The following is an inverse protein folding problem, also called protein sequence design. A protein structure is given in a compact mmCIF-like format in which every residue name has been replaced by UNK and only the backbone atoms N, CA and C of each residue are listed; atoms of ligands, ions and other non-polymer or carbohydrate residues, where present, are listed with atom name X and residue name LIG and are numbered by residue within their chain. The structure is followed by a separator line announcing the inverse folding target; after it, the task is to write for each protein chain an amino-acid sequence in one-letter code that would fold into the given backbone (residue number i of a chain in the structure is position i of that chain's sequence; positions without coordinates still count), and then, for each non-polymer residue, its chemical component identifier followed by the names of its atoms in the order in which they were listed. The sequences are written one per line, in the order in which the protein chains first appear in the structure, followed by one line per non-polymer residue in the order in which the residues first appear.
data_IF_731793947522
#
_entry.id   IF_731793947522
#
_cell.length_a   1.000
_cell.length_b   1.000
_cell.length_c   1.000
_cell.angle_alpha   90.00
_cell.angle_beta   90.00
_cell.angle_gamma   90.00
#
_symmetry.space_group_name_H-M   'P 1'
#
loop_
_entity.id
_entity.type
_entity.pdbx_description
1 polymer ?
#
# COMPACT_ATOMS: atom_id res chain seq x y z
N UNK A 1 -83.92 22.48 18.72
CA UNK A 1 -83.18 22.99 19.74
C UNK A 1 -82.63 21.96 19.43
N UNK A 2 -80.85 21.93 19.62
CA UNK A 2 -79.91 23.03 19.16
C UNK A 2 -78.56 22.10 18.99
N UNK A 3 -78.04 22.11 18.16
CA UNK A 3 -76.51 21.70 18.02
C UNK A 3 -75.52 22.31 19.02
N UNK A 4 -74.41 21.32 19.50
CA UNK A 4 -73.48 22.07 20.61
C UNK A 4 -73.61 21.44 21.63
N UNK A 5 -72.63 20.37 22.07
CA UNK A 5 -71.04 20.59 22.04
C UNK A 5 -69.86 19.11 22.27
N UNK A 6 -69.95 18.94 20.87
CA UNK A 6 -69.43 17.49 21.34
C UNK A 6 -67.71 17.57 21.25
N UNK A 7 -67.07 18.06 22.75
CA UNK A 7 -65.96 18.53 22.96
C UNK A 7 -65.70 18.45 24.55
N UNK A 8 -65.45 17.21 24.85
CA UNK A 8 -64.88 17.15 26.28
C UNK A 8 -64.71 15.74 26.99
N UNK A 9 -64.28 14.77 25.69
CA UNK A 9 -64.21 13.35 25.76
C UNK A 9 -62.55 12.63 25.43
N UNK A 10 -61.88 13.54 25.07
CA UNK A 10 -60.56 13.68 23.61
C UNK A 10 -59.82 14.16 24.59
N UNK A 11 -59.63 14.57 25.84
CA UNK A 11 -58.43 15.28 26.56
C UNK A 11 -57.36 14.54 28.01
N UNK A 12 -58.15 13.13 27.78
CA UNK A 12 -57.81 12.08 28.78
C UNK A 12 -57.53 10.94 28.65
N UNK A 13 -56.48 10.90 26.86
CA UNK A 13 -55.91 9.48 26.23
C UNK A 13 -55.13 9.94 25.64
N UNK A 14 -54.27 11.54 25.82
CA UNK A 14 -53.27 11.76 25.09
C UNK A 14 -52.01 12.64 26.43
N UNK A 15 -51.85 11.82 27.08
CA UNK A 15 -50.87 12.23 28.16
C UNK A 15 -50.06 10.92 29.29
N UNK A 16 -49.98 9.92 28.07
CA UNK A 16 -48.96 8.85 28.32
C UNK A 16 -48.11 8.52 26.85
N UNK A 17 -48.06 9.95 26.15
CA UNK A 17 -46.66 9.70 25.22
C UNK A 17 -45.53 9.70 26.79
N UNK A 18 -44.77 8.48 26.44
CA UNK A 18 -43.94 8.12 26.81
C UNK A 18 -42.69 9.51 26.22
N UNK A 19 -42.42 10.08 27.45
CA UNK A 19 -41.20 11.14 27.51
C UNK A 19 -39.92 10.13 27.72
N UNK A 20 -39.63 9.49 26.32
CA UNK A 20 -38.15 8.85 26.39
C UNK A 20 -37.06 10.46 26.56
N UNK A 21 -36.77 10.39 27.27
CA UNK A 21 -35.44 11.52 27.31
C UNK A 21 -34.76 11.24 26.66
N UNK A 22 -35.07 12.38 25.22
CA UNK A 22 -33.73 12.71 23.80
C UNK A 22 -32.59 13.13 25.09
N UNK A 23 -31.79 12.02 24.96
CA UNK A 23 -30.19 12.27 25.87
C UNK A 23 -29.49 14.23 25.11
N UNK A 24 -29.23 14.27 25.72
CA UNK A 24 -28.34 15.74 25.47
C UNK A 24 -27.36 15.27 24.65
N UNK A 25 -26.90 16.17 23.33
CA UNK A 25 -26.00 16.02 22.55
C UNK A 25 -24.34 15.29 23.18
N UNK A 26 -24.29 16.69 24.30
CA UNK A 26 -22.90 16.42 24.86
C UNK A 26 -22.45 14.44 25.76
N UNK A 27 -23.92 14.12 26.49
CA UNK A 27 -24.02 13.14 27.13
C UNK A 27 -24.01 11.83 25.80
N UNK A 28 -24.63 12.07 24.64
CA UNK A 28 -24.81 11.46 23.51
C UNK A 28 -23.17 11.32 22.77
N UNK A 29 -22.42 12.46 22.72
CA UNK A 29 -21.07 11.94 22.53
C UNK A 29 -19.88 11.54 23.24
N UNK A 30 -19.85 11.47 24.63
CA UNK A 30 -19.87 11.02 26.14
C UNK A 30 -20.10 9.18 25.92
N UNK A 31 -21.08 8.94 25.41
CA UNK A 31 -21.72 7.63 25.70
C UNK A 31 -20.75 7.16 23.78
N UNK A 32 -20.72 7.61 22.60
CA UNK A 32 -20.25 7.32 21.84
C UNK A 32 -18.36 7.06 22.12
N UNK A 33 -18.02 8.36 23.10
CA UNK A 33 -16.64 7.71 22.75
C UNK A 33 -15.92 6.63 23.92
N UNK A 34 -17.24 6.24 25.12
CA UNK A 34 -16.82 4.98 25.95
C UNK A 34 -17.60 3.69 25.25
N UNK A 35 -18.37 3.98 24.46
CA UNK A 35 -18.41 2.59 23.32
C UNK A 35 -16.77 2.38 22.92
N UNK A 36 -16.43 3.35 21.75
CA UNK A 36 -15.27 3.19 21.12
C UNK A 36 -13.96 3.14 21.56
N UNK A 37 -13.68 3.45 22.83
CA UNK A 37 -12.76 3.19 23.61
C UNK A 37 -12.46 1.79 24.36
N UNK A 38 -14.11 1.39 24.80
CA UNK A 38 -14.29 0.06 25.48
C UNK A 38 -13.94 -1.27 24.56
N UNK A 39 -14.17 -0.88 22.96
CA UNK A 39 -14.18 -1.63 21.52
C UNK A 39 -12.82 -1.87 21.58
N UNK A 40 -11.88 -0.70 21.23
CA UNK A 40 -11.15 -0.31 20.47
C UNK A 40 -9.54 -0.21 21.38
N UNK A 41 -9.92 -0.11 22.62
CA UNK A 41 -8.46 0.35 23.65
C UNK A 41 -8.88 -0.44 24.94
N UNK A 42 -9.64 -0.97 25.25
CA UNK A 42 -9.79 -2.09 26.60
C UNK A 42 -10.00 -1.27 27.02
N UNK A 43 -10.56 -0.26 27.33
CA UNK A 43 -11.69 0.41 28.40
C UNK A 43 -12.48 -0.33 29.21
N UNK A 44 -11.97 -0.60 30.85
CA UNK A 44 -12.61 -1.43 31.63
C UNK A 44 -13.53 -0.67 32.46
N UNK A 45 -14.83 -0.84 32.42
CA UNK A 45 -16.00 -0.09 33.35
C UNK A 45 -15.83 -0.73 34.50
N UNK A 46 -15.10 0.68 35.48
CA UNK A 46 -15.22 0.49 36.80
C UNK A 46 -16.75 -0.04 37.65
N UNK A 47 -17.16 -0.64 37.19
CA UNK A 47 -17.86 -1.19 38.39
C UNK A 47 -18.26 -2.33 38.86
N UNK A 48 -18.09 -1.94 40.13
CA UNK A 48 -17.80 -2.74 41.48
C UNK A 48 -17.19 -2.79 42.87
N UNK A 49 -16.28 -1.97 43.17
CA UNK A 49 -15.91 -1.37 43.84
C UNK A 49 -16.16 -0.25 44.72
N UNK A 50 -16.49 0.04 46.14
CA UNK A 50 -17.28 0.52 47.03
C UNK A 50 -16.00 0.64 47.80
N UNK A 51 -14.87 1.24 47.51
CA UNK A 51 -13.83 1.63 48.53
C UNK A 51 -13.05 2.52 48.43
N UNK A 52 -13.23 3.11 48.98
CA UNK A 52 -12.55 4.93 49.65
C UNK A 52 -11.40 5.00 48.90
N UNK A 53 -11.48 5.76 47.96
CA UNK A 53 -9.72 5.90 47.40
C UNK A 53 -10.25 7.85 47.41
N UNK A 54 -8.70 8.20 47.94
CA UNK A 54 -8.38 10.10 47.79
C UNK A 54 -8.65 10.31 45.85
N UNK A 55 -8.74 11.78 46.39
CA UNK A 55 -8.87 12.86 45.09
C UNK A 55 -7.86 12.81 43.92
N UNK A 56 -6.99 12.02 43.81
CA UNK A 56 -6.11 12.01 42.97
C UNK A 56 -6.36 10.93 41.61
N UNK A 57 -7.55 10.48 41.64
CA UNK A 57 -7.56 9.19 40.79
C UNK A 57 -7.72 9.48 39.04
N UNK A 58 -6.54 9.38 38.07
CA UNK A 58 -6.87 9.16 36.89
C UNK A 58 -7.67 9.01 36.61
N UNK A 59 -8.55 10.01 35.07
CA UNK A 59 -9.78 9.45 34.67
C UNK A 59 -9.63 8.40 33.45
N UNK A 60 -10.38 6.78 33.45
CA UNK A 60 -9.62 5.98 32.56
C UNK A 60 -9.61 6.72 31.44
N UNK A 61 -10.73 7.15 31.17
CA UNK A 61 -11.21 7.65 29.79
C UNK A 61 -10.10 8.54 29.30
N UNK A 62 -10.12 9.54 30.18
CA UNK A 62 -8.74 10.58 29.49
C UNK A 62 -7.66 9.70 29.13
N UNK A 63 -7.41 8.56 30.00
CA UNK A 63 -6.00 8.17 29.36
C UNK A 63 -6.00 7.14 28.22
N UNK A 64 -7.65 6.49 28.19
CA UNK A 64 -7.62 5.98 26.88
C UNK A 64 -8.25 7.18 25.72
N UNK A 65 -8.55 8.02 26.16
CA UNK A 65 -8.24 9.01 25.12
C UNK A 65 -6.88 9.45 24.47
N UNK A 66 -6.10 9.68 25.65
CA UNK A 66 -5.00 10.02 25.24
C UNK A 66 -3.48 8.60 24.15
N UNK A 67 -4.36 7.51 24.29
CA UNK A 67 -3.78 6.39 23.76
C UNK A 67 -4.29 6.33 22.11
N UNK A 68 -5.59 6.80 21.92
CA UNK A 68 -5.99 6.96 21.08
C UNK A 68 -5.89 7.95 20.09
N UNK A 69 -5.38 9.24 20.85
CA UNK A 69 -4.76 10.14 20.27
C UNK A 69 -3.71 10.23 19.65
N UNK A 70 -2.65 9.26 20.33
CA UNK A 70 -1.69 9.36 19.99
C UNK A 70 -1.58 8.13 19.11
N UNK A 71 -2.40 7.29 18.69
CA UNK A 71 -2.33 6.70 18.02
C UNK A 71 -2.79 6.91 16.27
N UNK A 72 -3.83 8.06 16.39
CA UNK A 72 -4.63 8.77 15.12
C UNK A 72 -3.56 9.62 14.58
N UNK A 73 -2.16 10.03 15.37
CA UNK A 73 -1.54 11.58 15.43
C UNK A 73 -1.96 12.31 15.58
N UNK A 74 -3.55 12.82 16.37
CA UNK A 74 -4.13 13.74 16.62
C UNK A 74 -2.84 14.08 17.92
N UNK A 75 -3.88 16.07 18.08
CA UNK A 75 -2.81 17.11 19.52
C UNK A 75 -3.63 15.85 20.78
N UNK A 76 -2.66 15.56 21.44
CA UNK A 76 -2.87 14.22 23.00
C UNK A 76 -3.00 15.58 23.69
N UNK A 77 -4.40 15.26 24.04
CA UNK A 77 -4.85 16.22 24.92
C UNK A 77 -5.89 15.56 25.93
N UNK A 78 -6.32 14.23 25.75
CA UNK A 78 -7.36 13.52 27.23
C UNK A 78 -8.21 13.83 26.86
N UNK A 79 -8.69 14.62 26.31
CA UNK A 79 -9.91 15.45 25.75
C UNK A 79 -11.18 15.15 25.10
N UNK A 80 -12.50 14.82 24.57
CA UNK A 80 -13.20 14.77 23.85
C UNK A 80 -13.19 15.68 22.96
N UNK A 81 -12.34 16.41 22.21
CA UNK A 81 -12.40 17.44 21.00
C UNK A 81 -13.07 16.85 20.01
N UNK A 82 -13.54 18.01 18.95
CA UNK A 82 -14.25 18.08 17.81
C UNK A 82 -13.44 16.70 16.84
N UNK A 83 -12.12 17.17 16.76
CA UNK A 83 -11.44 16.30 15.84
C UNK A 83 -11.45 14.71 16.45
N UNK A 84 -11.23 14.38 17.56
CA UNK A 84 -11.35 13.32 18.12
C UNK A 84 -12.51 12.58 17.80
N UNK A 85 -13.98 13.15 18.19
CA UNK A 85 -14.95 12.65 17.88
C UNK A 85 -15.37 12.67 16.59
N UNK A 86 -14.90 13.66 15.73
CA UNK A 86 -14.66 13.05 14.46
C UNK A 86 -14.29 11.64 13.40
N UNK A 87 -12.87 11.69 13.73
CA UNK A 87 -12.22 10.15 13.69
C UNK A 87 -12.97 8.83 14.26
N UNK A 88 -13.52 9.40 15.91
CA UNK A 88 -14.39 8.15 16.40
C UNK A 88 -15.91 7.60 15.41
N UNK A 89 -15.89 8.43 14.57
CA UNK A 89 -17.40 8.14 13.89
C UNK A 89 -17.09 7.63 12.41
N UNK A 90 -15.86 7.40 12.20
CA UNK A 90 -15.78 7.18 10.83
C UNK A 90 -15.68 5.21 10.80
N UNK A 91 -16.53 5.06 9.71
CA UNK A 91 -16.21 3.91 9.69
C UNK A 91 -14.32 2.72 9.31
N UNK A 92 -14.80 1.97 9.88
CA UNK A 92 -13.46 1.13 10.67
C UNK A 92 -13.81 -0.03 11.04
N UNK A 93 -12.63 -0.68 10.91
CA UNK A 93 -12.49 -1.94 11.14
C UNK A 93 -12.34 -2.38 12.49
N UNK A 94 -13.32 -3.68 13.00
CA UNK A 94 -13.40 -4.23 14.28
C UNK A 94 -12.67 -4.48 15.01
N UNK A 95 -11.21 -4.57 14.86
CA UNK A 95 -10.06 -5.35 15.62
C UNK A 95 -9.59 -4.49 16.61
N UNK A 96 -9.60 -4.32 17.46
CA UNK A 96 -8.33 -3.12 18.99
C UNK A 96 -7.67 -2.70 18.15
N UNK A 97 -6.85 -1.80 18.59
CA UNK A 97 -5.86 -0.71 18.19
C UNK A 97 -4.63 -1.11 19.32
N UNK A 98 -5.06 -1.41 20.34
CA UNK A 98 -3.65 -1.52 21.69
C UNK A 98 -2.85 -2.62 21.14
N UNK A 99 -2.88 -3.21 20.06
CA UNK A 99 -1.45 -4.45 20.04
C UNK A 99 -0.15 -3.89 19.67
N UNK A 100 0.85 -4.21 19.89
CA UNK A 100 2.19 -3.49 19.86
C UNK A 100 2.41 -3.37 18.13
N UNK A 101 2.49 -1.95 17.81
CA UNK A 101 3.03 -1.81 16.19
C UNK A 101 3.17 -3.09 15.19
N UNK A 102 2.86 -3.25 14.25
CA UNK A 102 3.30 -3.94 13.16
C UNK A 102 2.87 -5.72 12.88
N UNK A 103 2.43 -6.04 14.08
CA UNK A 103 1.98 -8.06 14.37
C UNK A 103 1.22 -7.44 15.64
N UNK A 104 0.50 -8.81 15.88
CA UNK A 104 -0.20 -9.04 17.30
C UNK A 104 0.39 -9.29 17.73
N UNK A 105 0.04 -8.86 19.43
CA UNK A 105 1.72 -9.60 20.42
C UNK A 105 1.54 -11.22 20.03
N UNK A 106 2.72 -11.46 19.87
CA UNK A 106 3.30 -12.68 20.08
C UNK A 106 3.54 -13.42 18.41
N UNK A 107 3.49 -12.34 17.57
CA UNK A 107 3.61 -12.34 16.28
C UNK A 107 3.29 -13.33 15.32
N UNK A 108 1.88 -14.05 15.32
CA UNK A 108 0.88 -14.80 15.08
C UNK A 108 1.47 -14.73 13.21
N UNK A 109 2.01 -16.19 13.27
CA UNK A 109 1.92 -16.29 11.42
C UNK A 109 1.46 -17.22 11.07
N UNK A 110 1.27 -17.73 9.96
CA UNK A 110 0.84 -19.49 9.34
C UNK A 110 2.22 -19.73 9.35
N UNK A 111 2.54 -21.30 9.65
CA UNK A 111 3.51 -21.90 9.57
C UNK A 111 3.92 -22.70 8.19
N UNK A 112 3.00 -22.47 7.71
CA UNK A 112 3.21 -22.46 6.22
C UNK A 112 2.56 -21.35 4.77
N UNK A 113 2.97 -21.95 3.33
CA UNK A 113 2.54 -20.14 2.80
C UNK A 113 1.92 -20.61 1.80
N UNK A 114 1.63 -21.95 1.72
CA UNK A 114 0.18 -22.73 0.96
C UNK A 114 -1.10 -22.21 1.74
N UNK A 115 -2.31 -21.35 1.58
CA UNK A 115 -3.10 -21.10 2.19
C UNK A 115 -4.32 -21.67 1.27
N UNK A 116 -5.24 -21.99 2.53
CA UNK A 116 -6.20 -22.23 1.54
C UNK A 116 -7.60 -21.41 2.20
N UNK A 117 -8.28 -20.47 0.98
CA UNK A 117 -9.46 -20.02 1.77
C UNK A 117 -10.96 -20.57 1.07
N UNK A 118 -12.02 -20.21 1.84
CA UNK A 118 -13.56 -20.71 1.19
C UNK A 118 -14.50 -19.84 1.84
N UNK A 119 -15.20 -18.93 0.88
CA UNK A 119 -16.15 -18.36 0.83
C UNK A 119 -17.56 -18.87 1.64
N UNK A 120 -17.94 -18.74 2.76
CA UNK A 120 -18.97 -19.43 3.27
C UNK A 120 -20.19 -19.29 2.64
N UNK A 121 -20.48 -18.06 2.40
CA UNK A 121 -21.93 -17.30 1.60
C UNK A 121 -21.57 -15.98 1.38
N UNK A 122 -22.34 -15.23 0.92
CA UNK A 122 -22.34 -14.21 0.37
C UNK A 122 -23.36 -13.02 0.48
N UNK A 123 -22.75 -11.74 0.51
CA UNK A 123 -23.70 -10.56 0.81
C UNK A 123 -24.50 -10.44 -0.87
N UNK A 124 -26.44 -10.03 -0.31
CA UNK A 124 -26.99 -9.62 -1.62
C UNK A 124 -26.64 -8.63 -2.15
N UNK A 125 -25.69 -8.00 -1.81
CA UNK A 125 -25.48 -6.50 -2.28
C UNK A 125 -24.38 -6.55 -3.56
N UNK A 126 -24.09 -7.67 -4.08
CA UNK A 126 -23.07 -8.04 -5.28
C UNK A 126 -23.33 -9.07 -5.87
N UNK A 127 -23.43 -9.35 -6.99
CA UNK A 127 -22.96 -10.61 -7.64
C UNK A 127 -22.28 -11.91 -7.45
N UNK A 128 -22.11 -12.71 -6.89
CA UNK A 128 -21.76 -14.06 -6.86
C UNK A 128 -19.91 -13.82 -7.55
N UNK A 129 -20.04 -13.45 -8.68
CA UNK A 129 -18.75 -13.50 -9.50
C UNK A 129 -18.26 -11.78 -9.29
N UNK A 130 -18.51 -11.03 -8.55
CA UNK A 130 -17.82 -9.61 -8.22
C UNK A 130 -17.20 -9.86 -6.64
N UNK A 131 -18.11 -10.81 -5.81
CA UNK A 131 -17.49 -10.89 -4.31
C UNK A 131 -16.31 -11.48 -4.46
N UNK A 132 -16.48 -13.30 -5.30
CA UNK A 132 -15.74 -13.84 -5.92
C UNK A 132 -14.10 -13.44 -6.83
N UNK A 133 -14.15 -12.43 -7.28
CA UNK A 133 -13.18 -11.22 -7.79
C UNK A 133 -12.97 -10.36 -6.75
N UNK A 134 -13.47 -9.96 -5.72
CA UNK A 134 -12.89 -8.78 -5.11
C UNK A 134 -12.34 -9.28 -3.70
N UNK A 135 -12.45 -10.77 -3.17
CA UNK A 135 -12.06 -11.72 -2.38
C UNK A 135 -10.25 -12.43 -2.90
N UNK A 136 -10.56 -12.41 -4.38
CA UNK A 136 -9.54 -12.82 -4.80
C UNK A 136 -8.49 -11.55 -5.21
N UNK A 137 -8.76 -10.79 -5.67
CA UNK A 137 -8.08 -9.60 -5.86
C UNK A 137 -7.42 -9.11 -4.46
N UNK A 138 -8.16 -9.31 -3.01
CA UNK A 138 -7.32 -8.88 -2.24
C UNK A 138 -6.34 -9.85 -1.49
N UNK A 139 -6.61 -11.09 -1.60
CA UNK A 139 -5.23 -12.06 -1.37
C UNK A 139 -4.34 -11.93 -2.16
N UNK A 140 -4.65 -11.26 -3.23
CA UNK A 140 -3.63 -11.63 -4.51
C UNK A 140 -2.78 -9.95 -3.94
N UNK A 141 -3.02 -9.04 -3.21
CA UNK A 141 -2.44 -8.02 -2.74
C UNK A 141 -1.31 -8.93 -2.05
N UNK A 142 -1.67 -9.35 -1.58
CA UNK A 142 -0.20 -10.00 -0.20
C UNK A 142 0.63 -10.94 -0.96
N UNK A 143 0.19 -11.87 -1.73
CA UNK A 143 0.85 -12.83 -2.64
C UNK A 143 1.80 -12.05 -3.60
N UNK A 144 1.47 -11.00 -4.22
CA UNK A 144 2.18 -10.16 -4.95
C UNK A 144 3.84 -9.67 -4.27
N UNK A 145 3.48 -9.88 -2.75
CA UNK A 145 4.74 -9.09 -2.53
C UNK A 145 5.38 -9.95 -1.15
N UNK A 146 4.66 -11.38 -1.15
CA UNK A 146 5.29 -12.32 -0.57
C UNK A 146 4.92 -13.83 -1.06
N UNK A 147 5.89 -14.50 -0.59
CA UNK A 147 6.04 -16.33 -0.92
C UNK A 147 4.45 -16.97 -0.55
N UNK A 148 3.61 -16.05 -0.16
CA UNK A 148 2.30 -16.83 0.31
C UNK A 148 1.49 -17.25 -0.99
N UNK A 149 0.81 -18.31 -1.03
CA UNK A 149 0.12 -19.02 -2.29
C UNK A 149 -1.39 -19.41 -1.80
N UNK A 150 -2.61 -18.59 -2.44
CA UNK A 150 -3.60 -18.88 -1.97
C UNK A 150 -4.95 -19.63 -2.52
N UNK A 151 -5.36 -20.87 -2.15
CA UNK A 151 -5.87 -21.69 -3.04
C UNK A 151 -7.60 -21.97 -2.15
N UNK A 152 -8.54 -21.53 -3.42
CA UNK A 152 -10.21 -21.76 -3.00
C UNK A 152 -10.25 -23.14 -2.73
N UNK A 153 -11.21 -23.24 -1.88
CA UNK A 153 -11.66 -25.04 -1.62
C UNK A 153 -13.27 -24.16 -1.52
N UNK A 154 -14.18 -25.13 -1.77
CA UNK A 154 -15.82 -24.93 -1.93
C UNK A 154 -16.16 -25.91 -0.75
N UNK A 155 -15.29 -26.85 -0.15
CA UNK A 155 -16.06 -27.48 0.77
C UNK A 155 -15.09 -27.95 1.79
N UNK A 156 -15.65 -28.14 2.92
CA UNK A 156 -14.49 -28.91 4.02
C UNK A 156 -14.30 -27.15 4.72
N UNK A 157 -13.02 -27.06 5.93
CA UNK A 157 -13.04 -26.04 6.22
C UNK A 157 -11.26 -25.58 5.92
N UNK A 158 -11.25 -24.49 5.59
CA UNK A 158 -9.98 -23.53 4.79
C UNK A 158 -9.10 -23.24 6.41
N UNK A 159 -7.78 -22.61 5.95
CA UNK A 159 -7.11 -21.91 6.56
C UNK A 159 -7.60 -20.02 6.48
N UNK A 160 -8.72 -20.25 6.15
CA UNK A 160 -9.55 -18.72 5.82
C UNK A 160 -11.09 -18.98 5.73
N UNK A 161 -11.55 -18.78 6.26
CA UNK A 161 -13.29 -18.93 6.28
C UNK A 161 -14.11 -17.37 6.71
N UNK A 162 -14.54 -17.53 5.07
CA UNK A 162 -14.91 -15.62 4.57
C UNK A 162 -16.40 -15.55 4.95
N UNK A 163 -17.00 -15.10 5.58
CA UNK A 163 -18.67 -15.05 5.74
C UNK A 163 -18.59 -13.67 5.60
N UNK A 164 -20.07 -13.36 5.07
CA UNK A 164 -21.02 -12.08 5.44
C UNK A 164 -21.90 -12.36 6.69
N UNK A 165 -22.33 -11.62 7.17
CA UNK A 165 -23.50 -11.82 8.74
C UNK A 165 -23.50 -10.27 9.38
N UNK A 166 -24.56 -10.31 10.17
CA UNK A 166 -25.14 -9.20 10.74
C UNK A 166 -25.33 -9.51 12.73
N UNK A 167 -24.88 -8.33 13.02
CA UNK A 167 -24.99 -8.05 14.67
C UNK A 167 -24.37 -9.39 14.81
N UNK A 168 -24.97 -9.87 15.73
CA UNK A 168 -24.57 -11.41 16.50
C UNK A 168 -24.25 -12.76 15.76
N UNK A 169 -22.95 -12.89 15.39
CA UNK A 169 -22.78 -14.03 14.18
C UNK A 169 -21.78 -15.05 14.76
N UNK A 170 -22.13 -15.99 16.11
CA UNK A 170 -21.23 -17.03 16.70
C UNK A 170 -19.77 -16.81 16.73
N UNK A 171 -19.49 -15.18 16.61
CA UNK A 171 -17.87 -15.34 17.83
C UNK A 171 -18.27 -14.17 18.76
N UNK A 172 -17.22 -13.93 19.81
CA UNK A 172 -17.55 -12.68 20.78
C UNK A 172 -17.82 -11.36 20.49
N UNK A 173 -17.41 -11.00 18.71
CA UNK A 173 -17.85 -9.25 18.09
C UNK A 173 -18.49 -9.04 17.36
N UNK A 174 -19.65 -8.80 18.19
CA UNK A 174 -20.97 -8.56 17.11
C UNK A 174 -20.60 -7.46 16.59
N UNK A 175 -21.34 -7.27 15.28
CA UNK A 175 -21.62 -5.53 14.42
C UNK A 175 -22.12 -5.01 14.94
N UNK A 176 -22.28 -3.53 14.34
CA UNK A 176 -23.35 -2.57 15.29
C UNK A 176 -24.45 -2.10 14.24
N UNK A 177 -24.44 -2.67 12.99
CA UNK A 177 -25.35 -2.48 12.04
C UNK A 177 -24.82 -1.21 11.38
N UNK A 178 -25.71 -0.26 10.45
CA UNK A 178 -24.85 0.31 9.13
C UNK A 178 -23.99 1.48 9.48
N UNK A 179 -22.51 1.32 9.03
CA UNK A 179 -21.73 2.01 9.75
C UNK A 179 -20.92 1.79 10.59
N UNK A 180 -19.96 2.38 11.01
CA UNK A 180 -19.15 1.99 11.91
C UNK A 180 -18.17 0.63 12.39
N UNK A 181 -18.75 -0.22 12.30
CA UNK A 181 -18.12 -1.73 12.13
C UNK A 181 -18.10 -2.66 10.68
N UNK A 182 -16.98 -2.03 9.69
CA UNK A 182 -17.43 -3.20 8.13
C UNK A 182 -16.88 -4.10 8.42
N UNK A 183 -15.90 -4.85 9.03
CA UNK A 183 -15.62 -5.82 9.38
C UNK A 183 -14.98 -6.30 10.42
N UNK A 184 -14.46 -7.61 10.84
CA UNK A 184 -13.11 -8.07 11.69
C UNK A 184 -12.52 -9.32 11.05
N UNK A 185 -11.28 -9.41 11.08
CA UNK A 185 -10.80 -10.94 11.07
C UNK A 185 -9.44 -11.57 12.05
N UNK A 186 -9.73 -12.74 12.31
CA UNK A 186 -8.76 -12.85 13.41
C UNK A 186 -7.29 -13.33 13.15
N UNK A 187 -6.38 -13.26 14.16
CA UNK A 187 -4.89 -13.58 13.41
C UNK A 187 -5.05 -14.79 13.22
N UNK A 188 -3.99 -15.41 12.67
CA UNK A 188 -3.34 -16.79 12.55
C UNK A 188 -3.59 -17.16 13.89
N UNK A 189 -4.11 -18.66 13.82
CA UNK A 189 -4.33 -19.44 15.09
C UNK A 189 -4.69 -20.62 14.75
N UNK A 190 -3.52 -21.10 14.63
CA UNK A 190 -3.95 -23.12 14.13
C UNK A 190 -4.42 -24.19 14.94
N UNK A 191 -4.42 -23.99 16.11
CA UNK A 191 -5.18 -24.28 17.35
C UNK A 191 -6.58 -24.04 17.21
N UNK A 192 -6.90 -22.47 16.94
CA UNK A 192 -8.31 -22.37 17.04
C UNK A 192 -9.02 -22.55 15.40
N UNK A 193 -10.37 -23.00 16.09
CA UNK A 193 -11.28 -23.04 14.98
C UNK A 193 -11.94 -22.20 13.73
N UNK A 194 -11.37 -20.81 14.51
CA UNK A 194 -12.09 -19.52 14.19
C UNK A 194 -10.40 -18.78 13.47
N UNK A 195 -9.56 -19.11 13.58
CA UNK A 195 -7.87 -18.70 13.75
C UNK A 195 -7.71 -18.12 12.13
N UNK A 196 -7.76 -17.16 11.65
CA UNK A 196 -7.42 -16.41 10.30
C UNK A 196 -9.12 -16.13 9.29
N UNK A 197 -10.25 -16.82 10.33
CA UNK A 197 -11.86 -16.42 9.59
C UNK A 197 -11.41 -14.32 9.30
N UNK A 198 -12.46 -14.16 8.54
CA UNK A 198 -12.70 -12.93 8.09
C UNK A 198 -14.40 -12.77 7.92
N UNK A 199 -14.73 -11.89 8.67
CA UNK A 199 -16.28 -11.31 8.85
C UNK A 199 -16.63 -10.05 8.58
N UNK A 200 -17.72 -10.12 7.54
CA UNK A 200 -17.85 -8.86 6.63
C UNK A 200 -19.31 -8.50 7.10
N UNK A 201 -19.87 -7.08 7.69
CA UNK A 201 -20.84 -6.91 7.92
C UNK A 201 -22.11 -6.73 6.82
N UNK A 202 -23.03 -7.83 6.48
CA UNK A 202 -24.17 -7.59 6.08
C UNK A 202 -24.73 -6.63 6.33
N UNK A 203 -25.20 -5.52 6.96
CA UNK A 203 -25.91 -4.08 7.44
C UNK A 203 -25.35 -3.43 6.31
N UNK A 204 -24.02 -3.46 5.92
CA UNK A 204 -23.29 -2.56 5.18
C UNK A 204 -23.62 -2.84 3.62
N UNK A 205 -23.69 -1.87 2.86
CA UNK A 205 -23.64 -1.72 1.30
C UNK A 205 -22.52 -2.29 0.21
N UNK A 206 -22.02 -3.39 0.62
CA UNK A 206 -20.79 -3.45 -0.32
C UNK A 206 -20.93 -3.21 -1.48
N UNK A 207 -19.71 -2.67 -2.20
CA UNK A 207 -19.66 -2.47 -3.93
C UNK A 207 -18.79 -2.57 -4.20
N UNK A 208 -18.28 -2.78 -5.56
CA UNK A 208 -17.30 -3.31 -6.58
C UNK A 208 -16.42 -1.85 -6.44
N UNK A 209 -16.58 -0.68 -6.63
CA UNK A 209 -15.95 0.46 -6.96
C UNK A 209 -16.57 1.59 -6.76
N UNK A 210 -17.54 1.75 -5.67
CA UNK A 210 -18.56 3.30 -5.99
C UNK A 210 -17.85 3.78 -4.77
N UNK A 211 -18.32 4.98 -4.49
CA UNK A 211 -18.38 5.40 -3.07
C UNK A 211 -19.30 6.02 -2.54
N UNK A 212 -20.18 5.20 -3.13
CA UNK A 212 -21.71 5.20 -2.32
C UNK A 212 -21.91 4.42 -1.22
N UNK A 213 -20.98 3.52 -1.00
CA UNK A 213 -20.50 2.29 0.33
C UNK A 213 -19.13 1.71 0.33
N UNK A 214 -18.94 0.61 1.20
CA UNK A 214 -17.74 0.71 1.35
C UNK A 214 -17.28 -0.53 0.22
N UNK A 215 -15.95 -0.45 -0.01
CA UNK A 215 -15.61 -1.30 -1.68
C UNK A 215 -14.95 -2.82 -0.93
N UNK A 216 -15.31 -3.40 -1.26
CA UNK A 216 -15.42 -4.94 -0.91
C UNK A 216 -14.20 -5.58 -1.33
N UNK A 217 -13.27 -4.90 -1.69
CA UNK A 217 -11.38 -5.45 -2.30
C UNK A 217 -10.96 -4.86 -1.43
N UNK A 218 -11.35 -3.47 -0.51
CA UNK A 218 -10.42 -2.69 -0.08
C UNK A 218 -10.67 -3.41 1.29
N UNK A 219 -12.07 -3.65 2.02
CA UNK A 219 -12.07 -3.93 3.55
C UNK A 219 -11.10 -5.36 3.10
N UNK A 220 -11.50 -6.33 2.57
CA UNK A 220 -11.14 -7.50 2.31
C UNK A 220 -9.56 -7.51 2.59
N UNK A 221 -8.90 -6.69 1.40
CA UNK A 221 -7.86 -6.51 1.62
C UNK A 221 -7.03 -5.98 2.94
N UNK A 222 -7.50 -5.63 3.94
CA UNK A 222 -7.52 -5.10 5.39
C UNK A 222 -7.46 -5.95 6.25
N UNK A 223 -8.77 -6.66 6.21
CA UNK A 223 -9.07 -7.95 6.85
C UNK A 223 -8.01 -9.44 7.06
N UNK A 224 -7.50 -9.16 5.32
CA UNK A 224 -6.67 -10.51 5.12
C UNK A 224 -5.26 -10.27 5.48
N UNK A 225 -5.14 -8.91 5.64
CA UNK A 225 -3.35 -8.53 6.36
C UNK A 225 -3.66 -8.85 7.83
N UNK A 226 -5.00 -8.76 9.06
CA UNK A 226 -5.30 -9.47 10.09
C UNK A 226 -5.05 -10.61 9.78
N UNK A 227 -5.69 -11.76 9.19
CA UNK A 227 -5.75 -13.13 8.88
C UNK A 227 -4.49 -13.56 8.29
N UNK A 228 -3.55 -12.77 8.16
CA UNK A 228 -1.96 -13.23 7.88
C UNK A 228 -1.39 -12.48 9.40
N UNK A 229 -1.49 -11.90 10.27
CA UNK A 229 -0.75 -11.89 11.52
C UNK A 229 -0.49 -10.06 11.72
N UNK A 230 -0.88 -9.28 10.40
CA UNK A 230 -0.72 -8.15 11.11
C UNK A 230 -1.61 -7.02 11.70
N UNK A 231 -1.14 -6.33 12.58
CA UNK A 231 -2.26 -5.30 13.21
C UNK A 231 -2.32 -4.35 12.68
N UNK A 232 -2.86 -3.26 13.28
CA UNK A 232 -3.33 -2.01 12.19
C UNK A 232 -1.96 -1.20 12.68
N UNK A 233 -1.87 -0.68 11.37
CA UNK A 233 -0.73 0.67 11.40
C UNK A 233 -1.30 1.91 11.68
N UNK A 234 -0.44 2.79 12.32
CA UNK A 234 -0.66 3.90 12.52
C UNK A 234 -0.30 5.05 11.38
N UNK A 235 0.22 4.61 10.27
CA UNK A 235 0.36 5.37 9.19
C UNK A 235 -0.94 5.26 8.59
N UNK A 236 -1.46 6.84 8.43
CA UNK A 236 -2.74 7.09 7.42
C UNK A 236 -3.00 6.62 6.14
N UNK A 237 -1.63 6.42 5.34
CA UNK A 237 -1.80 5.72 3.74
C UNK A 237 -1.45 4.64 3.74
N UNK A 238 -1.25 3.18 4.82
CA UNK A 238 -1.45 2.15 4.92
C UNK A 238 -2.91 1.74 4.71
N UNK A 239 -2.95 0.65 4.16
CA UNK A 239 -4.06 -0.98 4.47
C UNK A 239 -4.50 -0.80 4.84
N UNK A 240 -2.87 -1.33 6.37
CA UNK A 240 -3.85 -1.78 7.43
C UNK A 240 -4.12 -0.71 8.50
N UNK A 241 -4.28 0.68 8.17
CA UNK A 241 -4.87 1.69 8.47
C UNK A 241 -6.45 1.47 9.67
N UNK A 242 -6.78 1.55 10.68
CA UNK A 242 -7.60 1.25 10.96
C UNK A 242 -9.47 1.74 10.42
N UNK A 243 -9.22 3.07 10.00
CA UNK A 243 -10.28 3.83 9.56
C UNK A 243 -10.84 3.35 8.34
N UNK A 244 -11.54 3.25 7.53
CA UNK A 244 -11.89 2.90 5.96
C UNK A 244 -11.91 4.36 5.43
N UNK A 245 -10.97 4.21 4.55
CA UNK A 245 -10.77 6.09 3.33
C UNK A 245 -10.84 5.03 2.14
N UNK A 246 -12.66 5.44 1.41
CA UNK A 246 -12.80 5.18 -0.07
C UNK A 246 -10.46 5.38 -1.11
N UNK A 247 -10.67 4.57 -1.55
CA UNK A 247 -9.39 4.28 -2.62
C UNK A 247 -10.08 4.12 -3.93
N UNK A 248 -9.21 4.08 -4.97
CA UNK A 248 -9.90 3.82 -6.46
C UNK A 248 -9.42 2.56 -6.63
N UNK A 249 -10.15 1.27 -6.49
CA UNK A 249 -9.45 -0.03 -6.46
C UNK A 249 -8.31 -0.16 -8.01
N UNK A 250 -8.50 0.60 -8.79
CA UNK A 250 -7.72 0.44 -9.76
C UNK A 250 -6.23 1.53 -9.81
N UNK A 251 -6.08 2.47 -8.38
CA UNK A 251 -4.95 3.28 -8.30
C UNK A 251 -4.41 2.16 -7.11
N UNK A 252 -5.10 1.96 -6.44
CA UNK A 252 -4.85 0.55 -5.02
C UNK A 252 -3.29 0.30 -5.44
N UNK A 253 -2.43 0.51 -4.24
CA UNK A 253 -1.30 0.23 -4.29
C UNK A 253 -0.67 -0.03 -2.86
N UNK A 254 -0.17 -1.18 -2.13
CA UNK A 254 0.24 -1.33 -0.69
C UNK A 254 0.79 -0.56 -0.30
N UNK A 255 1.01 0.19 0.75
CA UNK A 255 2.19 1.36 1.19
C UNK A 255 3.62 0.73 1.55
N UNK A 256 4.58 1.41 1.41
CA UNK A 256 5.54 0.60 1.81
C UNK A 256 5.69 0.01 3.59
N UNK A 257 4.44 0.98 4.27
CA UNK A 257 4.39 0.03 5.34
C UNK A 257 4.10 -0.96 6.12
N UNK A 258 3.04 -1.50 4.54
CA UNK A 258 2.22 -2.54 5.01
C UNK A 258 2.93 -3.88 3.99
N UNK A 259 4.01 -3.52 3.04
CA UNK A 259 4.85 -3.91 2.71
C UNK A 259 5.76 -4.83 3.78
N UNK A 260 6.49 -3.82 4.17
CA UNK A 260 7.47 -4.23 5.43
C UNK A 260 6.99 -5.20 6.57
N UNK A 261 5.46 -4.53 6.84
CA UNK A 261 4.96 -5.49 7.79
C UNK A 261 4.89 -7.11 7.49
N UNK A 262 4.13 -7.15 6.15
CA UNK A 262 3.70 -8.70 5.73
C UNK A 262 5.14 -9.32 5.66
N UNK A 263 6.14 -8.88 5.08
CA UNK A 263 7.42 -9.68 4.83
C UNK A 263 8.05 -9.56 5.95
N UNK A 264 8.21 -8.67 6.88
CA UNK A 264 8.85 -9.43 7.97
C UNK A 264 7.99 -11.03 8.89
N UNK A 265 7.24 -10.71 8.34
CA UNK A 265 6.61 -12.20 8.81
C UNK A 265 6.94 -13.46 7.93
N UNK A 266 6.78 -13.16 6.41
CA UNK A 266 6.77 -14.23 5.68
C UNK A 266 7.83 -13.72 4.23
N UNK A 267 8.73 -13.07 4.64
CA UNK A 267 10.28 -13.01 4.04
C UNK A 267 9.35 -12.03 2.64
N UNK A 268 10.31 -12.16 1.52
CA UNK A 268 10.08 -11.51 0.09
C UNK A 268 9.72 -12.70 -0.68
N UNK A 269 9.02 -12.45 -1.75
CA UNK A 269 9.03 -13.68 -2.89
C UNK A 269 10.35 -14.59 -2.89
N UNK A 270 10.38 -15.61 -3.04
CA UNK A 270 11.86 -16.56 -3.21
C UNK A 270 11.82 -16.27 -5.05
N UNK A 271 12.26 -14.93 -5.67
CA UNK A 271 12.75 -14.26 -6.70
C UNK A 271 13.73 -13.29 -5.78
N UNK A 272 14.78 -13.98 -4.79
CA UNK A 272 16.30 -13.00 -5.55
C UNK A 272 15.95 -13.83 -6.92
N UNK A 273 16.58 -13.10 -7.81
CA UNK A 273 17.03 -13.40 -9.07
C UNK A 273 18.11 -14.01 -9.07
N UNK A 274 18.42 -15.07 -9.78
CA UNK A 274 19.84 -15.91 -9.01
C UNK A 274 20.83 -14.12 -10.04
N UNK A 275 21.50 -13.63 -9.69
CA UNK A 275 21.78 -12.17 -10.26
C UNK A 275 23.06 -12.69 -11.32
N UNK A 276 23.48 -13.80 -10.95
CA UNK A 276 24.30 -14.68 -12.21
C UNK A 276 24.28 -14.16 -13.23
N UNK A 277 22.81 -14.20 -14.33
CA UNK A 277 22.34 -14.43 -14.84
C UNK A 277 20.93 -13.25 -15.49
N UNK A 278 20.97 -12.17 -14.91
CA UNK A 278 20.03 -11.70 -14.42
C UNK A 278 20.18 -10.42 -15.41
N UNK A 279 19.29 -10.09 -16.20
CA UNK A 279 19.61 -9.25 -17.54
C UNK A 279 18.61 -8.10 -16.55
N UNK A 280 18.83 -6.78 -16.25
CA UNK A 280 18.56 -5.65 -15.64
C UNK A 280 17.02 -5.12 -16.48
N UNK A 281 15.85 -4.33 -16.50
CA UNK A 281 15.31 -3.72 -17.17
C UNK A 281 15.95 -2.35 -16.97
N UNK A 282 16.36 -1.40 -16.03
CA UNK A 282 17.38 -0.27 -15.62
C UNK A 282 18.34 -0.74 -14.52
N UNK A 283 19.08 0.13 -14.48
CA UNK A 283 20.39 0.77 -13.76
C UNK A 283 20.87 2.00 -13.75
N UNK A 284 20.58 2.78 -12.59
CA UNK A 284 21.03 3.85 -12.52
C UNK A 284 21.31 4.37 -11.48
N UNK A 285 22.54 5.47 -10.87
CA UNK A 285 22.45 6.30 -9.91
C UNK A 285 21.14 7.12 -9.91
N UNK A 286 21.06 7.23 -8.12
CA UNK A 286 20.08 8.39 -7.78
C UNK A 286 21.05 8.68 -6.42
N UNK A 287 21.02 9.83 -6.33
CA UNK A 287 21.55 10.86 -4.93
C UNK A 287 22.62 9.80 -4.27
N UNK A 288 23.40 9.22 -5.14
CA UNK A 288 24.59 8.56 -4.65
C UNK A 288 24.68 6.65 -4.69
N UNK A 289 23.40 6.53 -3.98
CA UNK A 289 23.23 5.09 -4.27
C UNK A 289 22.63 4.52 -6.07
N UNK A 290 23.21 3.41 -5.88
CA UNK A 290 23.13 2.47 -6.91
C UNK A 290 21.83 1.94 -7.31
N UNK A 291 20.88 1.92 -7.90
CA UNK A 291 19.30 1.31 -8.34
C UNK A 291 19.37 0.38 -9.31
N UNK A 292 18.95 -0.78 -9.28
CA UNK A 292 18.99 -2.06 -10.10
C UNK A 292 17.50 -2.25 -10.05
N UNK A 293 16.79 -2.34 -11.46
CA UNK A 293 15.64 -2.33 -11.50
C UNK A 293 15.22 -3.64 -12.12
N UNK A 294 14.24 -4.74 -11.67
CA UNK A 294 13.44 -5.97 -12.29
C UNK A 294 12.40 -5.86 -11.94
N UNK A 295 11.93 -6.09 -12.85
CA UNK A 295 10.24 -6.24 -12.93
C UNK A 295 9.58 -4.83 -11.86
N UNK A 296 8.62 -5.31 -10.86
CA UNK A 296 8.14 -4.01 -9.95
C UNK A 296 8.90 -3.95 -8.69
N UNK A 297 10.46 -4.20 -9.38
CA UNK A 297 10.85 -3.66 -7.97
C UNK A 297 12.20 -3.58 -8.19
N UNK A 298 13.30 -2.92 -7.55
CA UNK A 298 14.22 -2.56 -7.66
C UNK A 298 15.05 -2.72 -6.17
N UNK A 299 16.17 -3.20 -6.35
CA UNK A 299 17.73 -3.22 -5.61
C UNK A 299 18.50 -1.72 -5.57
N UNK A 300 18.35 -1.50 -4.36
CA UNK A 300 19.11 -0.21 -4.39
C UNK A 300 20.35 -0.57 -3.13
N UNK A 301 21.88 -0.47 -3.82
CA UNK A 301 23.13 -0.66 -2.83
C UNK A 301 23.54 1.02 -2.94
N UNK A 302 24.26 1.13 -1.59
CA UNK A 302 24.83 2.17 -1.38
C UNK A 302 25.91 1.72 -0.51
N UNK A 303 27.23 2.53 -0.17
CA UNK A 303 28.64 1.81 -0.46
C UNK A 303 28.70 1.22 1.01
N UNK A 304 28.10 1.14 1.96
CA UNK A 304 28.43 0.95 3.66
C UNK A 304 26.90 -0.50 3.80
N UNK A 305 25.74 -0.69 2.70
CA UNK A 305 25.20 -1.48 3.33
C UNK A 305 24.78 -2.61 2.20
N UNK A 306 24.30 -3.83 2.32
CA UNK A 306 23.63 -4.70 1.54
C UNK A 306 22.20 -4.47 0.59
N UNK A 307 22.54 -4.66 -0.29
CA UNK A 307 21.41 -4.39 -1.29
C UNK A 307 19.61 -4.72 -0.77
N UNK A 308 18.93 -3.82 -0.44
CA UNK A 308 17.98 -4.22 -0.24
C UNK A 308 16.54 -3.87 -1.70
N UNK A 309 15.89 -4.94 -1.54
CA UNK A 309 14.77 -5.13 -2.32
C UNK A 309 13.76 -4.14 -1.84
N UNK A 310 13.19 -3.72 -2.89
CA UNK A 310 11.94 -2.38 -2.64
C UNK A 310 11.34 -1.86 -4.27
N UNK A 311 9.68 -2.26 -3.90
CA UNK A 311 8.77 -2.11 -4.86
C UNK A 311 9.24 -0.58 -5.14
N UNK A 312 8.84 -0.48 -6.78
CA UNK A 312 9.49 0.93 -7.59
C UNK A 312 7.89 2.10 -7.01
N UNK A 313 6.77 1.54 -6.66
CA UNK A 313 5.78 1.99 -6.33
C UNK A 313 5.50 2.53 -4.74
N UNK A 314 6.10 1.23 -4.24
CA UNK A 314 6.19 1.87 -2.65
C UNK A 314 7.35 3.27 -2.60
N UNK A 315 8.36 3.27 -3.70
CA UNK A 315 9.24 4.52 -3.29
C UNK A 315 8.67 5.31 -4.15
N UNK A 316 8.28 5.57 -5.31
CA UNK A 316 7.68 5.93 -6.23
C UNK A 316 5.89 5.85 -6.41
N UNK A 317 5.06 6.08 -6.04
CA UNK A 317 3.42 6.16 -5.81
C UNK A 317 2.86 6.13 -7.42
N UNK A 318 3.61 7.22 -8.08
CA UNK A 318 3.10 7.41 -9.38
C UNK A 318 3.74 6.87 -10.51
N UNK A 319 4.93 6.17 -10.35
CA UNK A 319 5.93 5.32 -11.47
C UNK A 319 4.77 4.20 -11.62
N UNK A 320 4.94 3.93 -12.99
CA UNK A 320 4.07 2.53 -13.90
C UNK A 320 5.03 1.57 -13.09
N UNK A 321 4.42 0.49 -13.15
CA UNK A 321 4.90 -0.88 -12.54
C UNK A 321 6.17 -1.67 -12.68
N UNK A 322 6.54 -1.20 -13.84
CA UNK A 322 8.06 -1.77 -14.19
C UNK A 322 8.42 -0.57 -15.00
N UNK A 323 9.69 -0.31 -15.63
CA UNK A 323 10.59 0.13 -16.43
C UNK A 323 11.33 -0.21 -17.35
N UNK A 324 11.32 0.64 -18.10
CA UNK A 324 12.31 0.20 -19.72
C UNK A 324 13.63 1.31 -19.44
N UNK A 325 14.07 2.00 -18.67
CA UNK A 325 14.91 2.74 -18.63
C UNK A 325 14.93 3.75 -17.64
N UNK A 326 16.03 3.91 -16.97
CA UNK A 326 15.93 5.10 -15.85
C UNK A 326 17.96 5.52 -16.06
N UNK A 327 17.29 7.41 -16.06
CA UNK A 327 19.05 8.11 -15.63
C UNK A 327 18.50 9.38 -14.61
N UNK A 328 19.73 9.26 -13.84
CA UNK A 328 19.82 10.87 -13.01
C UNK A 328 20.22 11.78 -13.99
N UNK A 329 19.76 13.23 -13.59
CA UNK A 329 20.23 14.40 -14.09
C UNK A 329 20.51 14.75 -12.66
N UNK A 330 21.80 15.06 -12.19
CA UNK A 330 22.11 15.75 -10.79
C UNK A 330 22.03 17.01 -11.08
N UNK A 331 22.47 17.74 -12.38
CA UNK A 331 22.02 19.30 -12.30
C UNK A 331 20.94 19.51 -11.83
N UNK A 332 19.73 19.14 -12.58
CA UNK A 332 18.38 18.98 -12.34
C UNK A 332 18.16 18.57 -11.15
N UNK A 333 18.57 17.79 -10.31
CA UNK A 333 17.85 17.09 -9.18
C UNK A 333 17.24 15.97 -9.42
N UNK A 334 17.04 15.32 -11.01
CA UNK A 334 16.06 14.70 -11.62
C UNK A 334 16.22 13.61 -11.68
N UNK A 335 15.52 12.20 -11.34
CA UNK A 335 15.26 11.19 -11.89
C UNK A 335 14.16 10.65 -13.05
N UNK A 336 14.75 10.50 -14.07
CA UNK A 336 14.05 9.98 -14.93
C UNK A 336 13.68 8.71 -15.39
N UNK A 337 12.33 8.11 -15.45
CA UNK A 337 12.16 6.57 -15.63
C UNK A 337 11.13 6.44 -17.08
N UNK A 338 11.23 5.69 -17.61
CA UNK A 338 10.64 5.18 -18.98
C UNK A 338 10.10 4.26 -18.97
N UNK A 339 8.88 4.30 -19.84
CA UNK A 339 7.98 2.89 -19.85
C UNK A 339 7.36 3.02 -21.23
N UNK A 340 7.76 2.43 -22.16
CA UNK A 340 7.03 2.09 -23.58
C UNK A 340 7.33 3.41 -24.14
N UNK A 341 6.39 4.54 -24.88
CA UNK A 341 6.33 5.66 -25.06
C UNK A 341 5.98 7.23 -24.38
N UNK A 342 6.39 6.54 -22.97
CA UNK A 342 6.16 7.66 -21.99
C UNK A 342 7.64 7.57 -20.91
N UNK A 343 7.75 8.96 -20.22
CA UNK A 343 8.81 8.92 -19.30
C UNK A 343 8.10 9.79 -18.42
N UNK A 344 8.77 9.50 -17.01
CA UNK A 344 8.62 10.22 -15.91
C UNK A 344 10.04 10.86 -15.57
N UNK A 345 9.32 12.06 -14.89
CA UNK A 345 10.58 12.89 -13.92
C UNK A 345 9.82 12.81 -12.65
N UNK A 346 11.19 12.44 -11.62
CA UNK A 346 10.58 12.83 -10.27
C UNK A 346 11.75 13.70 -9.55
N UNK A 347 11.28 14.33 -8.40
CA UNK A 347 12.08 14.90 -7.75
C UNK A 347 12.35 14.56 -6.14
N UNK A 348 12.89 13.78 -5.52
CA UNK A 348 13.12 12.92 -4.64
C UNK A 348 11.94 11.46 -4.48
N UNK A 349 10.67 11.73 -4.51
CA UNK A 349 9.30 10.86 -4.89
C UNK A 349 8.34 11.07 -5.19
N UNK A 350 8.67 12.55 -5.38
CA UNK A 350 7.35 13.43 -6.11
C UNK A 350 7.24 13.05 -7.60
N UNK A 351 6.28 13.44 -8.27
CA UNK A 351 6.60 13.61 -9.37
C UNK A 351 6.34 14.93 -9.81
N UNK A 352 7.09 15.41 -11.04
CA UNK A 352 7.43 16.85 -11.38
C UNK A 352 6.13 17.30 -12.39
N UNK A 353 5.62 18.25 -12.21
CA UNK A 353 4.58 19.21 -12.63
C UNK A 353 4.59 18.50 -14.39
N UNK A 354 3.34 18.17 -15.06
CA UNK A 354 3.22 17.81 -16.24
C UNK A 354 4.36 16.58 -16.93
N UNK A 355 4.51 15.63 -16.32
CA UNK A 355 4.54 14.39 -16.38
C UNK A 355 3.41 13.23 -16.44
N UNK A 356 3.83 12.59 -16.71
CA UNK A 356 4.45 11.62 -17.76
C UNK A 356 4.39 12.80 -19.02
N UNK A 357 5.20 12.53 -19.57
CA UNK A 357 5.81 13.14 -21.27
C UNK A 357 5.69 12.18 -22.18
N UNK A 358 5.31 12.44 -23.39
CA UNK A 358 5.70 11.53 -24.83
C UNK A 358 7.42 11.25 -24.89
N UNK A 359 7.66 10.10 -25.39
CA UNK A 359 9.14 10.91 -25.76
C UNK A 359 9.60 11.56 -26.62
N UNK A 360 8.14 12.67 -27.53
CA UNK A 360 8.97 13.16 -28.15
C UNK A 360 9.41 14.86 -27.56
N UNK A 361 8.90 14.61 -26.61
CA UNK A 361 9.89 16.13 -25.07
C UNK A 361 11.11 15.65 -25.30
N UNK A 362 11.65 14.63 -25.84
CA UNK A 362 12.84 14.48 -25.84
C UNK A 362 13.70 14.77 -26.97
N UNK A 363 13.02 14.88 -28.46
CA UNK A 363 13.30 15.21 -29.75
C UNK A 363 13.14 13.73 -30.30
N UNK A 364 13.15 12.39 -29.76
CA UNK A 364 12.99 11.30 -30.36
C UNK A 364 11.50 11.50 -31.52
N UNK A 365 11.99 10.51 -32.25
CA UNK A 365 10.81 10.20 -33.79
C UNK A 365 10.04 9.64 -33.37
N UNK A 366 8.72 9.61 -33.91
CA UNK A 366 7.55 8.83 -33.95
C UNK A 366 8.14 7.21 -34.15
N UNK A 367 8.88 6.52 -34.58
CA UNK A 367 9.04 4.89 -34.61
C UNK A 367 10.45 4.63 -33.54
N UNK A 368 10.38 5.62 -32.63
CA UNK A 368 11.02 4.99 -31.16
C UNK A 368 9.71 4.65 -30.45
N UNK A 369 9.93 3.69 -30.37
CA UNK A 369 8.44 2.40 -29.03
C UNK A 369 8.63 2.53 -27.68
N UNK A 370 9.88 2.74 -27.29
CA UNK A 370 11.01 2.92 -26.31
C UNK A 370 12.22 2.94 -26.27
N UNK A 371 12.62 3.09 -24.63
CA UNK A 371 14.06 3.13 -24.82
C UNK A 371 14.36 2.26 -24.03
N UNK A 372 15.63 1.60 -24.24
CA UNK A 372 16.17 0.03 -23.86
C UNK A 372 17.35 0.58 -22.66
N UNK A 373 18.05 1.49 -22.98
CA UNK A 373 18.74 2.00 -21.63
C UNK A 373 18.98 3.51 -21.82
N UNK A 374 19.62 3.99 -20.16
CA UNK A 374 19.72 5.81 -20.71
C UNK A 374 21.05 6.21 -19.55
N UNK A 375 21.76 6.62 -20.11
CA UNK A 375 22.44 7.10 -18.96
C UNK A 375 23.33 8.65 -19.17
N UNK A 376 23.20 9.19 -18.36
CA UNK A 376 24.12 10.86 -18.35
C UNK A 376 24.78 10.77 -18.26
N UNK A 377 26.01 11.15 -19.51
CA UNK A 377 27.63 11.60 -19.06
C UNK A 377 27.62 12.85 -18.29
N UNK A 378 27.73 13.12 -17.03
CA UNK A 378 28.06 14.53 -16.47
C UNK A 378 29.52 15.16 -16.63
N UNK A 379 29.94 14.02 -17.19
CA UNK A 379 31.86 14.95 -17.99
C UNK A 379 31.31 16.22 -19.09
N UNK A 380 29.89 15.68 -19.69
CA UNK A 380 29.93 16.26 -21.31
C UNK A 380 28.59 16.76 -21.06
N UNK A 381 27.32 16.63 -19.83
CA UNK A 381 25.96 17.11 -19.98
C UNK A 381 25.40 16.60 -20.88
N UNK A 382 25.47 15.23 -21.43
CA UNK A 382 24.95 14.50 -22.59
C UNK A 382 23.87 13.53 -21.96
N UNK A 383 22.73 13.44 -22.16
CA UNK A 383 22.02 11.88 -21.92
C UNK A 383 22.33 11.05 -23.38
N UNK A 384 22.52 10.08 -23.13
CA UNK A 384 22.73 8.59 -23.76
C UNK A 384 21.45 8.07 -23.70
N UNK A 385 20.23 7.90 -25.22
CA UNK A 385 19.79 7.02 -25.02
C UNK A 385 19.39 5.98 -25.85
N UNK A 386 19.52 4.46 -25.60
CA UNK A 386 19.60 3.53 -26.27
C UNK A 386 18.51 3.05 -26.47
N UNK A 387 18.29 2.03 -28.02
CA UNK A 387 17.11 1.30 -28.48
C UNK A 387 17.83 0.60 -29.59
N UNK A 388 17.56 -0.84 -29.78
CA UNK A 388 18.46 -1.85 -30.56
C UNK A 388 19.53 -1.67 -30.41
N UNK A 389 19.95 -1.69 -31.80
CA UNK A 389 21.61 -1.32 -31.99
C UNK A 389 21.58 -0.26 -32.38
N UNK A 390 21.43 1.04 -31.67
CA UNK A 390 21.38 2.75 -31.95
C UNK A 390 21.33 3.49 -30.75
N UNK A 391 22.05 4.73 -30.83
CA UNK A 391 21.52 5.54 -29.89
C UNK A 391 21.49 6.80 -30.09
N UNK A 392 20.83 7.84 -29.38
CA UNK A 392 21.01 9.01 -29.07
C UNK A 392 21.69 9.50 -28.33
N UNK A 393 22.34 10.96 -28.76
CA UNK A 393 22.82 12.00 -27.70
C UNK A 393 21.76 12.91 -27.41
N UNK A 394 21.43 13.38 -26.39
CA UNK A 394 20.62 14.34 -25.97
C UNK A 394 21.65 15.21 -24.97
N UNK A 395 21.24 17.02 -25.75
CA UNK A 395 22.07 17.94 -25.15
C UNK A 395 21.22 18.43 -23.72
N UNK A 396 21.74 18.01 -22.31
CA UNK A 396 20.31 18.58 -21.02
C UNK A 396 20.68 20.31 -21.58
N UNK A 397 21.40 20.65 -21.77
CA UNK A 397 21.38 22.27 -22.09
C UNK A 397 20.99 22.99 -22.82
N UNK A 398 21.25 22.15 -24.29
CA UNK A 398 20.31 23.00 -25.18
C UNK A 398 18.89 21.94 -25.58
N UNK A 399 18.08 21.05 -24.81
CA UNK A 399 16.81 20.56 -24.56
C UNK A 399 16.75 19.99 -26.01
N UNK A 400 17.78 19.25 -26.79
CA UNK A 400 17.39 18.75 -28.17
C UNK A 400 18.84 17.69 -28.38
N UNK A 401 18.00 16.46 -29.11
CA UNK A 401 19.32 15.60 -29.94
C UNK A 401 20.15 16.36 -30.83
N UNK A 402 21.57 15.73 -30.43
CA UNK A 402 22.59 16.54 -31.12
C UNK A 402 22.47 16.05 -32.77
N UNK A 403 23.73 17.47 -33.46
CA UNK A 403 22.90 16.87 -34.87
C UNK A 403 23.74 14.90 -35.25
N UNK A 404 23.39 14.73 -36.09
CA UNK A 404 23.80 13.36 -36.87
C UNK A 404 23.11 12.29 -35.88
N UNK A 405 22.25 12.01 -35.05
CA UNK A 405 21.99 11.02 -34.51
C UNK A 405 20.80 10.37 -35.70
N UNK A 406 20.18 9.09 -35.11
CA UNK A 406 20.75 8.05 -34.36
C UNK A 406 22.25 7.72 -34.75
N UNK A 407 22.91 7.57 -33.73
CA UNK A 407 24.26 6.99 -33.70
C UNK A 407 23.90 5.02 -34.15
N UNK A 408 24.62 4.85 -34.78
CA UNK A 408 25.09 2.73 -34.56
C UNK A 408 25.84 3.08 -32.97
N UNK A 409 25.53 2.11 -32.26
CA UNK A 409 25.65 1.67 -30.74
C UNK A 409 27.78 0.95 -31.06
N UNK A 410 27.90 0.41 -32.51
CA UNK A 410 29.60 -0.04 -32.08
C UNK A 410 30.14 0.95 -33.25
N UNK A 411 29.68 2.01 -33.57
CA UNK A 411 30.71 3.52 -33.98
C UNK A 411 30.76 3.94 -32.65
N UNK A 412 30.09 4.00 -31.59
CA UNK A 412 30.11 4.90 -30.16
C UNK A 412 30.95 4.26 -29.01
N UNK A 413 30.46 2.54 -29.60
CA UNK A 413 31.52 1.89 -28.20
C UNK A 413 31.91 0.61 -29.01
N UNK A 414 32.52 0.80 -29.49
CA UNK A 414 33.59 -0.26 -30.01
C UNK A 414 33.86 -1.64 -28.83
N UNK A 415 33.17 -2.86 -29.94
CA UNK A 415 33.37 -4.20 -29.04
C UNK A 415 31.96 -4.37 -29.05
N UNK A 416 30.70 -3.91 -28.52
CA UNK A 416 29.64 -3.78 -27.95
C UNK A 416 28.91 -4.15 -29.29
N UNK A 417 28.31 -5.20 -29.31
CA UNK A 417 27.39 -5.63 -31.02
C UNK A 417 25.69 -5.86 -30.72
N UNK A 418 25.59 -6.28 -29.52
CA UNK A 418 24.54 -6.59 -28.82
C UNK A 418 23.69 -5.03 -28.42
N UNK A 419 22.45 -5.72 -28.37
CA UNK A 419 21.34 -4.59 -27.65
C UNK A 419 21.93 -4.20 -25.96
N UNK A 420 21.79 -2.92 -25.70
CA UNK A 420 22.22 -2.69 -24.21
C UNK A 420 20.47 -2.56 -23.53
N UNK A 421 20.56 -2.79 -22.42
CA UNK A 421 19.51 -3.70 -21.63
C UNK A 421 19.57 -2.95 -20.34
N UNK A 422 20.66 -2.10 -19.78
CA UNK A 422 20.43 -0.93 -18.74
C UNK A 422 21.49 -0.27 -19.27
N UNK A 423 22.29 1.18 -18.51
CA UNK A 423 23.09 1.72 -18.54
C UNK A 423 23.26 2.59 -17.46
N UNK A 424 24.51 2.28 -16.48
CA UNK A 424 24.80 3.67 -15.61
C UNK A 424 26.21 4.35 -15.61
N UNK A 425 26.47 5.36 -15.07
CA UNK A 425 27.43 6.12 -14.68
C UNK A 425 27.85 5.81 -13.23
N UNK A 426 29.41 5.35 -12.75
CA UNK A 426 29.91 5.43 -11.92
C UNK A 426 31.33 5.72 -11.80
N UNK A 427 32.25 6.11 -10.80
CA UNK A 427 33.40 6.79 -10.80
C UNK A 427 34.10 6.99 -12.16
N UNK A 428 32.95 8.14 -12.53
CA UNK A 428 33.57 8.84 -14.39
C UNK A 428 33.58 7.78 -15.28
N UNK A 429 33.31 6.41 -15.74
CA UNK A 429 32.53 5.24 -16.11
C UNK A 429 31.58 5.44 -16.75
N UNK A 430 31.24 4.95 -17.81
CA UNK A 430 29.78 4.44 -18.76
C UNK A 430 29.95 2.97 -18.33
N UNK A 431 28.63 2.63 -17.85
CA UNK A 431 28.66 0.70 -17.55
C UNK A 431 27.56 0.40 -18.34
N UNK A 432 27.48 -0.30 -19.60
CA UNK A 432 26.47 -0.86 -20.02
C UNK A 432 26.13 -2.27 -20.10
N UNK A 433 25.05 -3.00 -19.66
CA UNK A 433 24.58 -4.24 -20.04
C UNK A 433 24.15 -4.38 -20.90
N UNK A 434 24.87 -5.79 -21.60
CA UNK A 434 24.11 -6.53 -22.81
C UNK A 434 24.04 -7.78 -22.62
N UNK A 435 23.00 -7.88 -21.98
CA UNK A 435 22.38 -9.04 -21.00
C UNK A 435 23.20 -9.20 -19.91
N UNK A 436 23.91 -10.56 -20.14
CA UNK A 436 24.30 -11.07 -18.60
C UNK A 436 25.60 -10.48 -18.48
N UNK A 437 26.47 -9.56 -19.81
CA UNK A 437 27.56 -8.90 -19.88
C UNK A 437 27.13 -7.91 -19.28
N UNK A 438 28.37 -7.39 -18.66
CA UNK A 438 28.83 -5.55 -18.23
C UNK A 438 30.22 -4.77 -19.36
N UNK A 439 29.95 -4.17 -19.49
CA UNK A 439 30.81 -3.45 -20.42
C UNK A 439 31.48 -1.78 -19.84
N UNK A 440 32.51 -1.60 -19.53
CA UNK A 440 33.02 -0.61 -18.71
C UNK A 440 33.37 0.20 -19.64
N UNK A 441 33.21 1.52 -19.94
CA UNK A 441 33.80 2.50 -20.89
C UNK A 441 34.37 3.88 -20.42
N UNK A 442 35.61 4.59 -20.61
CA UNK A 442 35.96 5.52 -20.54
C UNK A 442 34.76 6.54 -21.13
N UNK A 443 34.18 7.43 -19.54
CA UNK A 443 33.29 8.59 -20.03
C UNK A 443 33.73 9.45 -21.65
N UNK A 444 35.35 9.92 -21.48
CA UNK A 444 36.10 10.87 -22.22
C UNK A 444 36.15 10.39 -23.41
N UNK A 445 36.59 9.28 -23.69
CA UNK A 445 37.12 8.45 -25.17
C UNK A 445 35.79 8.03 -25.65
N UNK A 446 35.52 6.89 -24.93
CA UNK A 446 34.58 5.52 -25.13
C UNK A 446 35.15 4.63 -25.38
N UNK A 447 36.89 4.67 -25.05
CA UNK A 447 37.21 3.30 -24.86
C UNK A 447 36.50 2.32 -23.88
N UNK A 448 36.51 1.21 -24.43
CA UNK A 448 36.35 -0.31 -23.57
C UNK A 448 37.59 -0.21 -22.77
N UNK A 449 37.40 -0.73 -21.18
CA UNK A 449 38.57 -0.60 -20.42
C UNK A 449 38.22 -2.06 -19.95
N UNK A 450 37.14 -2.85 -19.34
CA UNK A 450 37.23 -3.76 -18.96
C UNK A 450 36.04 -4.29 -19.49
N UNK A 451 35.76 -6.00 -19.53
CA UNK A 451 34.59 -7.05 -19.87
C UNK A 451 33.99 -7.49 -18.83
N UNK A 452 32.99 -7.35 -17.81
CA UNK A 452 32.43 -7.83 -16.77
C UNK A 452 31.36 -8.59 -16.81
N UNK A 453 30.79 -9.25 -15.72
CA UNK A 453 29.56 -9.71 -15.23
C UNK A 453 28.72 -9.05 -14.57
N UNK A 454 26.83 -8.73 -15.31
CA UNK A 454 26.18 -8.49 -14.56
C UNK A 454 26.13 -8.23 -12.79
N UNK A 455 26.19 -9.23 -12.46
CA UNK A 455 26.30 -9.14 -11.15
C UNK A 455 27.61 -8.68 -10.36
N UNK A 456 28.33 -8.14 -11.01
CA UNK A 456 29.70 -7.52 -10.36
C UNK A 456 29.56 -6.35 -9.32
N UNK A 457 28.57 -5.63 -9.74
CA UNK A 457 28.00 -4.69 -9.17
C UNK A 457 26.68 -5.26 -7.83
N UNK A 458 26.73 -6.35 -8.00
CA UNK A 458 25.10 -6.86 -6.97
C UNK A 458 26.18 -8.24 -6.68
N UNK A 459 26.75 -8.77 -5.20
CA UNK A 459 27.20 -9.78 -4.77
C UNK A 459 25.93 -10.65 -4.56
N UNK A 460 25.60 -11.65 -5.61
CA UNK A 460 25.17 -12.98 -5.01
C UNK A 460 26.15 -13.95 -4.23
#
# INVERSE_FOLDING_TARGET
MGIHCQLCFLASLVLVIHAASTLKPADKNKAIARDYLRKFYNLEDLMGTSHFRPEEEIDPLSDKLKEMQKFFKLKVTGTLNKETLEVMKKPRCGVPDVAAYSTFEGKPKWQKNKLTYRIVNYTPDMSIPEVDESIKKALQVWANVTPLRFTRINKGIADIMISFATRVHGDAQPFDGPQGTLAHAFAPSPSSGIGGDAHFDDDELFTLGSSKGPVLFLVAAHEFGHSLGLSHSDVRGALMFPTYSFTDPDSFSLSSDDIRGIQSLYGLTDSEPDCRNLVWDAVTTFKGETMFFKDRFFWRRSPSTSAAQVLIKSFWPSAPDNIDAAYEDPVQDKLFLFKGKQVWAFKDKNLEPGYPKPLSSFGLPASVTKVDAAVHNKNSGKTLLFFDIYYYSYDEKEKKIDKGNPKRLENGFPGLTGEVTAAHMSNSNIYLFSGANLFEFSSSNRNLLRLLKSDHFLPC
#
